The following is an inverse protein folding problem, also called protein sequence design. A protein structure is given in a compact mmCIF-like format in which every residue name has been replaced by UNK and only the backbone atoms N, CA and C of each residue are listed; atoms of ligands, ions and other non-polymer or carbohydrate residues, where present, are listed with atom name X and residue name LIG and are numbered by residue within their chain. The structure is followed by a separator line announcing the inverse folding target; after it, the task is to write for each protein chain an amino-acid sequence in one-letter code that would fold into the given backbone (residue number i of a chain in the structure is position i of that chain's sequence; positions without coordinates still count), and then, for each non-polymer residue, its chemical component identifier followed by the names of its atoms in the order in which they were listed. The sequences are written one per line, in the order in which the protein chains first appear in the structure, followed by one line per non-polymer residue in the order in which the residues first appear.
data_IF_782436503517
#
_entry.id   IF_782436503517
#
_cell.length_a   1.000
_cell.length_b   1.000
_cell.length_c   1.000
_cell.angle_alpha   90.00
_cell.angle_beta   90.00
_cell.angle_gamma   90.00
#
_symmetry.space_group_name_H-M   'P 1'
#
loop_
_entity.id
_entity.type
_entity.pdbx_description
1 polymer ?
#
# COMPACT_ATOMS: atom_id res chain seq x y z
N UNK A 1 -7.24 -32.51 -12.97
CA UNK A 1 -8.49 -31.39 -12.48
C UNK A 1 -8.35 -30.53 -11.11
N UNK A 2 -8.07 -31.49 -10.48
CA UNK A 2 -7.37 -31.00 -8.85
C UNK A 2 -6.42 -29.44 -8.98
N UNK A 3 -5.13 -29.53 -9.69
CA UNK A 3 -4.42 -28.77 -10.38
C UNK A 3 -4.85 -27.48 -11.02
N UNK A 4 -5.54 -27.90 -12.11
CA UNK A 4 -6.20 -26.35 -12.85
C UNK A 4 -7.14 -25.83 -11.81
N UNK A 5 -8.71 -26.53 -11.12
CA UNK A 5 -8.63 -25.56 -10.00
C UNK A 5 -7.56 -24.74 -8.84
N UNK A 6 -6.51 -25.57 -8.68
CA UNK A 6 -5.14 -23.97 -7.93
C UNK A 6 -4.96 -23.46 -8.85
N UNK A 7 -4.42 -23.65 -9.92
CA UNK A 7 -4.08 -22.96 -11.23
C UNK A 7 -5.04 -21.26 -11.39
N UNK A 8 -5.96 -21.81 -11.34
CA UNK A 8 -7.28 -20.97 -11.75
C UNK A 8 -7.36 -20.41 -10.79
N UNK A 9 -7.55 -20.42 -9.58
CA UNK A 9 -7.51 -19.61 -8.16
C UNK A 9 -6.18 -18.72 -7.86
N UNK A 10 -5.13 -19.34 -8.43
CA UNK A 10 -3.56 -18.43 -8.03
C UNK A 10 -3.81 -17.15 -9.04
N UNK A 11 -4.50 -17.51 -10.08
CA UNK A 11 -4.72 -16.64 -11.39
C UNK A 11 -5.53 -15.66 -11.26
N UNK A 12 -6.10 -16.12 -10.53
CA UNK A 12 -7.24 -15.37 -10.44
C UNK A 12 -6.56 -13.79 -8.59
N UNK A 13 -6.49 -14.53 -7.96
CA UNK A 13 -5.72 -13.59 -6.53
C UNK A 13 -4.42 -12.71 -7.45
N UNK A 14 -3.72 -13.29 -8.30
CA UNK A 14 -2.98 -12.85 -8.97
C UNK A 14 -3.12 -11.18 -9.53
N UNK A 15 -4.66 -11.49 -10.75
CA UNK A 15 -5.12 -10.86 -11.50
C UNK A 15 -5.92 -9.81 -10.51
N UNK A 16 -6.38 -10.29 -9.44
CA UNK A 16 -7.26 -9.15 -8.19
C UNK A 16 -5.94 -8.18 -7.77
N UNK A 17 -4.72 -8.65 -7.24
CA UNK A 17 -3.51 -7.84 -7.00
C UNK A 17 -3.02 -6.94 -7.72
N UNK A 18 -3.29 -7.06 -8.83
CA UNK A 18 -2.75 -6.29 -9.94
C UNK A 18 -3.23 -5.20 -9.77
N UNK A 19 -4.87 -4.91 -9.57
CA UNK A 19 -4.91 -3.32 -9.49
C UNK A 19 -5.29 -3.12 -8.38
N UNK A 20 -4.34 -3.35 -7.01
CA UNK A 20 -4.17 -2.69 -6.13
C UNK A 20 -3.20 -1.38 -6.00
N UNK A 21 -3.38 -0.50 -5.22
CA UNK A 21 -2.64 0.31 -5.51
C UNK A 21 -1.18 0.73 -4.72
N UNK A 22 -0.45 0.17 -4.98
CA UNK A 22 1.22 -0.28 -5.00
C UNK A 22 2.24 1.04 -5.10
N UNK A 23 1.79 1.44 -5.65
CA UNK A 23 2.29 2.98 -5.69
C UNK A 23 1.88 4.30 -4.42
N UNK A 24 0.86 4.02 -3.53
CA UNK A 24 1.01 4.56 -2.47
C UNK A 24 1.80 4.39 -1.20
N UNK A 25 2.44 3.80 -1.21
CA UNK A 25 3.83 3.08 -0.69
C UNK A 25 4.74 4.21 -0.69
N UNK A 26 4.64 4.84 -1.67
CA UNK A 26 6.18 6.03 -1.40
C UNK A 26 5.48 7.31 -2.38
N UNK A 27 5.88 8.45 -2.30
CA UNK A 27 5.65 9.75 -2.82
C UNK A 27 6.69 9.64 -4.04
N UNK A 28 6.66 10.64 -5.05
CA UNK A 28 6.98 10.84 -5.97
C UNK A 28 8.44 11.19 -6.01
N UNK A 29 9.01 11.02 -4.32
CA UNK A 29 11.04 11.57 -4.31
C UNK A 29 11.13 10.20 -3.73
N UNK A 30 9.98 9.28 -3.38
CA UNK A 30 10.74 7.71 -2.88
C UNK A 30 10.27 7.46 -1.57
N UNK A 31 10.03 8.70 -0.82
CA UNK A 31 9.77 8.51 0.62
C UNK A 31 8.62 7.37 0.77
N UNK A 32 8.70 6.45 1.94
CA UNK A 32 7.53 6.07 2.34
C UNK A 32 6.64 6.99 2.93
N UNK A 33 5.05 6.66 2.33
CA UNK A 33 3.78 7.49 2.42
C UNK A 33 3.41 6.80 4.21
N UNK A 34 2.35 7.31 4.59
CA UNK A 34 2.23 6.92 5.98
C UNK A 34 0.77 6.93 6.21
N UNK A 35 0.46 6.48 7.16
CA UNK A 35 -1.37 5.93 7.96
C UNK A 35 -1.25 6.49 9.23
N UNK A 36 -2.55 7.05 9.45
CA UNK A 36 -2.78 7.25 10.94
C UNK A 36 -3.05 5.51 11.57
N UNK A 37 -2.45 4.98 12.63
CA UNK A 37 -2.62 4.29 13.42
C UNK A 37 -4.20 4.11 14.08
N UNK A 38 -4.76 3.17 14.27
CA UNK A 38 -5.80 3.17 14.64
C UNK A 38 -5.88 2.20 15.73
N UNK A 39 -6.79 2.53 16.61
CA UNK A 39 -7.18 2.00 17.87
C UNK A 39 -8.23 0.61 17.62
N UNK A 40 -8.76 -0.57 18.82
CA UNK A 40 -9.51 -1.50 18.42
C UNK A 40 -10.63 -1.04 17.59
N UNK A 41 -11.49 0.28 18.23
CA UNK A 41 -12.33 1.01 17.89
C UNK A 41 -12.75 1.24 16.34
N UNK A 42 -11.27 1.36 15.52
CA UNK A 42 -11.03 1.97 14.27
C UNK A 42 -10.94 3.81 14.63
N UNK A 43 -10.52 4.07 16.02
CA UNK A 43 -10.03 5.77 16.11
C UNK A 43 -8.53 5.98 15.93
N UNK A 44 -8.18 7.05 15.34
CA UNK A 44 -6.87 7.91 15.51
C UNK A 44 -6.49 7.76 16.71
N UNK A 45 -5.56 7.06 17.00
CA UNK A 45 -4.41 7.41 18.13
C UNK A 45 -3.97 8.69 18.62
N UNK A 46 -3.71 9.33 19.39
CA UNK A 46 -3.41 10.86 19.49
C UNK A 46 -1.79 10.55 20.21
N UNK A 47 -0.65 11.67 19.39
CA UNK A 47 0.43 11.25 20.01
C UNK A 47 1.23 12.62 19.67
N UNK A 48 1.61 13.59 20.01
CA UNK A 48 1.79 14.85 20.09
C UNK A 48 3.61 14.97 19.38
N UNK A 49 3.76 13.68 19.62
CA UNK A 49 5.06 13.68 19.03
C UNK A 49 5.53 13.42 17.48
N UNK A 50 4.64 13.78 16.76
CA UNK A 50 3.72 13.42 15.55
C UNK A 50 3.36 14.78 14.75
N UNK A 51 3.45 14.92 13.66
CA UNK A 51 3.26 16.70 13.28
C UNK A 51 1.74 16.46 13.49
N UNK A 52 1.07 15.78 12.64
CA UNK A 52 -0.33 16.10 13.00
C UNK A 52 -0.92 15.38 14.22
N UNK A 53 -0.36 15.47 15.32
CA UNK A 53 -1.23 15.15 16.79
C UNK A 53 -1.29 13.69 17.36
N UNK A 54 -1.18 12.84 15.69
CA UNK A 54 -1.83 11.83 15.77
C UNK A 54 -0.60 10.35 15.93
N UNK A 55 -0.47 9.45 16.15
CA UNK A 55 0.41 8.19 15.63
C UNK A 55 0.23 7.60 14.35
N UNK A 56 1.74 8.25 13.38
CA UNK A 56 1.71 7.50 12.00
C UNK A 56 2.90 6.72 11.93
N UNK A 57 2.19 5.41 11.36
CA UNK A 57 2.86 4.38 10.90
C UNK A 57 2.99 4.58 9.34
N UNK A 58 4.61 4.32 9.28
CA UNK A 58 4.34 3.72 7.34
C UNK A 58 3.27 2.75 6.63
N UNK A 59 3.13 3.34 5.39
CA UNK A 59 2.02 1.88 4.51
C UNK A 59 3.00 0.79 4.48
N UNK A 60 2.70 -0.23 4.29
CA UNK A 60 3.16 -1.64 4.00
C UNK A 60 1.95 -2.32 2.97
N UNK A 61 2.75 -3.43 2.45
CA UNK A 61 1.84 -3.91 1.02
C UNK A 61 0.86 -4.52 2.08
N UNK A 62 0.58 -5.32 3.37
CA UNK A 62 -0.79 -5.67 3.78
C UNK A 62 -1.33 -4.03 3.95
N UNK A 63 -1.19 -3.51 4.36
CA UNK A 63 -1.95 -2.26 4.30
C UNK A 63 -2.87 -1.97 2.58
N UNK A 64 -1.99 -1.94 1.86
CA UNK A 64 -2.59 -1.91 0.35
C UNK A 64 -3.69 -2.86 0.05
N UNK A 65 -3.21 -4.48 0.56
CA UNK A 65 -4.61 -5.13 -0.29
C UNK A 65 -5.45 -5.36 0.60
N UNK A 66 -4.96 -5.40 2.11
CA UNK A 66 -6.45 -5.82 3.18
C UNK A 66 -7.46 -4.91 3.45
N UNK A 67 -8.46 -5.54 3.26
CA UNK A 67 -10.13 -4.85 3.16
C UNK A 67 -9.65 -4.31 4.57
N UNK A 68 -9.45 -4.40 5.60
CA UNK A 68 -9.61 -3.95 7.15
C UNK A 68 -8.48 -3.04 6.92
N UNK A 69 -8.16 -2.41 5.94
CA UNK A 69 -7.21 -1.02 5.99
C UNK A 69 -8.34 0.06 4.72
N UNK A 70 -9.13 -0.50 4.30
CA UNK A 70 -9.93 -0.15 2.92
C UNK A 70 -10.81 1.29 3.64
N UNK A 71 -10.69 2.32 2.81
CA UNK A 71 -10.89 3.92 2.63
C UNK A 71 -9.98 4.24 3.79
N UNK A 72 -8.86 3.41 4.43
CA UNK A 72 -8.20 5.12 5.26
C UNK A 72 -6.79 5.60 4.40
N UNK A 73 -7.22 6.90 4.47
CA UNK A 73 -6.17 7.55 4.39
C UNK A 73 -4.91 7.36 4.20
N UNK A 74 -4.12 7.68 3.29
CA UNK A 74 -3.17 7.86 3.14
C UNK A 74 -1.93 9.22 2.81
N UNK A 75 -1.52 9.27 4.11
CA UNK A 75 -1.09 10.58 4.76
C UNK A 75 0.18 11.14 3.49
N UNK A 76 -0.07 12.58 3.23
CA UNK A 76 1.40 13.53 2.26
C UNK A 76 2.47 12.98 3.19
N UNK A 77 4.11 13.31 2.53
CA UNK A 77 4.61 13.90 3.17
C UNK A 77 4.91 15.28 3.54
N UNK A 78 4.99 15.92 4.97
CA UNK A 78 5.31 17.30 5.09
C UNK A 78 6.48 18.02 4.92
N UNK A 79 6.79 18.60 4.11
CA UNK A 79 8.31 19.74 4.12
C UNK A 79 8.35 20.23 5.37
N UNK A 80 9.81 20.12 5.72
CA UNK A 80 10.07 20.33 7.29
C UNK A 80 10.18 21.94 6.72
N UNK A 81 9.82 23.08 8.03
CA UNK A 81 10.04 24.28 7.84
C UNK A 81 9.50 24.89 8.57
N UNK A 82 9.69 26.24 9.17
CA UNK A 82 8.95 26.77 10.73
C UNK A 82 8.48 28.10 10.26
N UNK A 83 8.22 28.36 8.67
CA UNK A 83 7.93 29.36 7.67
C UNK A 83 6.66 29.19 7.08
N UNK A 84 5.52 30.42 7.22
CA UNK A 84 4.21 30.38 7.11
C UNK A 84 4.13 29.78 5.67
N UNK A 85 5.20 30.22 4.36
CA UNK A 85 4.95 29.54 3.01
C UNK A 85 4.99 27.83 3.30
N UNK A 86 5.69 27.29 3.77
CA UNK A 86 5.94 25.72 4.28
C UNK A 86 4.61 25.54 4.85
N UNK A 87 4.10 26.10 5.94
CA UNK A 87 2.82 25.84 6.52
C UNK A 87 1.54 26.26 5.53
N UNK A 88 1.55 26.72 4.57
CA UNK A 88 0.67 27.09 3.31
C UNK A 88 0.67 26.26 2.72
N UNK A 89 2.02 25.44 2.27
CA UNK A 89 1.80 24.63 1.21
C UNK A 89 1.90 22.65 1.74
N UNK A 90 2.02 22.87 2.57
CA UNK A 90 1.39 21.75 3.66
C UNK A 90 0.32 21.34 3.74
N UNK A 91 -0.26 22.60 3.94
CA UNK A 91 -1.79 22.57 4.11
C UNK A 91 -2.47 22.72 2.96
N UNK A 92 -2.41 22.89 1.77
CA UNK A 92 -2.66 23.09 0.47
C UNK A 92 -2.38 21.52 -0.03
N UNK A 93 -1.38 20.70 -0.01
CA UNK A 93 -1.10 19.52 -0.17
C UNK A 93 -2.10 18.70 0.49
N UNK A 94 -2.42 18.70 1.69
CA UNK A 94 -3.01 17.99 2.94
C UNK A 94 -4.76 17.84 1.90
N UNK A 95 -5.36 19.25 1.88
CA UNK A 95 -6.38 19.45 1.59
C UNK A 95 -6.98 19.11 -0.13
N UNK A 96 -5.72 18.82 -0.94
CA UNK A 96 -5.90 18.29 -2.17
C UNK A 96 -5.47 16.51 -2.46
N UNK A 97 -4.97 15.82 -0.95
CA UNK A 97 -4.81 14.74 -0.98
C UNK A 97 -6.13 13.67 -0.80
N UNK A 98 -6.36 12.97 -2.16
CA UNK A 98 -7.74 12.37 -1.65
C UNK A 98 -7.05 10.82 -1.45
N UNK A 99 -6.06 10.28 -1.57
CA UNK A 99 -5.60 8.92 -1.79
C UNK A 99 -6.14 8.15 -0.27
N UNK A 100 -6.35 7.24 -0.58
CA UNK A 100 -7.09 6.01 0.27
C UNK A 100 -6.81 4.80 -0.21
N UNK A 101 -6.41 4.00 0.69
CA UNK A 101 -6.17 2.55 0.65
C UNK A 101 -7.59 1.64 0.52
N UNK A 102 -7.73 0.64 -0.90
CA UNK A 102 -8.21 -0.09 -1.64
C UNK A 102 -8.07 -1.12 -1.57
N UNK A 103 -7.64 -1.94 -0.44
CA UNK A 103 -7.72 -3.07 -0.45
C UNK A 103 -8.75 -4.20 -0.60
N UNK A 104 -8.82 -5.60 -0.77
CA UNK A 104 -10.08 -6.28 -0.94
C UNK A 104 -9.76 -7.40 -0.74
N UNK A 105 -9.00 -7.42 -0.18
CA UNK A 105 -7.94 -8.95 0.42
C UNK A 105 -8.63 -9.42 1.90
N UNK A 106 -9.29 -10.45 2.62
CA UNK A 106 -9.60 -10.44 3.82
C UNK A 106 -8.07 -11.06 4.09
N UNK A 107 -7.57 -10.73 5.85
CA UNK A 107 -6.58 -10.93 6.51
C UNK A 107 -5.80 -12.18 6.22
N UNK A 108 -6.62 -13.19 6.68
CA UNK A 108 -5.90 -14.82 6.04
C UNK A 108 -5.41 -14.58 4.55
N UNK A 109 -6.08 -14.32 3.87
CA UNK A 109 -6.11 -13.95 2.19
C UNK A 109 -4.84 -13.06 2.02
N UNK A 110 -4.34 -12.47 2.74
CA UNK A 110 -3.70 -11.33 2.65
C UNK A 110 -2.44 -11.91 2.79
N UNK A 111 -2.17 -12.91 4.41
CA UNK A 111 -1.29 -13.26 5.04
C UNK A 111 -0.57 -14.09 3.59
N UNK A 112 -1.48 -15.23 3.01
CA UNK A 112 -1.08 -16.73 2.36
C UNK A 112 -0.25 -15.76 1.30
N UNK A 113 -1.49 -15.06 0.85
CA UNK A 113 -0.80 -14.09 -0.50
C UNK A 113 0.72 -13.91 -0.49
N UNK A 114 1.21 -12.74 0.77
CA UNK A 114 2.55 -12.51 1.23
C UNK A 114 3.40 -13.81 1.24
N UNK A 115 3.20 -14.38 1.82
CA UNK A 115 3.77 -16.37 2.35
C UNK A 115 4.54 -16.74 1.09
N UNK A 116 3.27 -16.58 -0.06
CA UNK A 116 3.80 -17.38 -1.26
C UNK A 116 4.83 -16.10 -2.38
N UNK A 117 4.09 -14.94 -2.37
CA UNK A 117 4.64 -13.96 -3.63
C UNK A 117 5.41 -12.72 -2.87
N UNK A 118 6.30 -12.31 -3.51
CA UNK A 118 7.01 -10.76 -3.41
C UNK A 118 6.53 -10.22 -4.77
N UNK A 119 6.02 -9.21 -4.32
CA UNK A 119 6.21 -7.70 -4.98
C UNK A 119 7.14 -7.55 -5.46
N UNK A 120 7.65 -7.69 -7.12
CA UNK A 120 8.37 -6.95 -7.64
C UNK A 120 8.57 -5.73 -8.43
N UNK A 121 7.69 -5.26 -8.98
CA UNK A 121 7.60 -3.92 -9.39
C UNK A 121 5.75 -3.78 -9.90
N UNK A 122 6.16 -2.41 -9.54
CA UNK A 122 4.28 -2.09 -9.44
C UNK A 122 4.56 -0.98 -10.53
N UNK A 123 3.87 -0.61 -11.52
CA UNK A 123 3.53 0.47 -12.48
C UNK A 123 2.17 0.89 -12.58
N UNK A 124 2.22 2.14 -11.68
CA UNK A 124 0.63 3.03 -10.80
C UNK A 124 0.01 2.74 -12.89
N UNK A 125 -1.31 3.34 -12.84
CA UNK A 125 -2.30 3.69 -14.22
C UNK A 125 -1.10 4.52 -14.78
N UNK A 126 -1.14 4.17 -16.24
CA UNK A 126 -0.75 5.63 -16.71
C UNK A 126 -1.88 6.39 -17.53
N UNK A 127 -1.81 7.21 -18.04
CA UNK A 127 -2.79 8.24 -18.82
C UNK A 127 -3.89 6.90 -19.74
N UNK A 128 -3.26 5.83 -20.71
CA UNK A 128 -3.90 5.11 -20.92
C UNK A 128 -4.69 4.25 -20.04
N UNK A 129 -4.97 4.66 -19.12
CA UNK A 129 -5.40 3.82 -17.80
C UNK A 129 -5.28 2.30 -17.58
N UNK A 130 -3.70 1.71 -18.03
CA UNK A 130 -3.15 0.30 -17.59
C UNK A 130 -2.10 0.76 -16.35
N UNK A 131 -2.34 -0.84 -15.72
CA UNK A 131 -1.50 -0.72 -14.85
C UNK A 131 -1.30 -1.81 -14.95
N UNK A 132 0.28 -2.40 -14.61
CA UNK A 132 1.25 -3.25 -14.38
C UNK A 132 2.02 -3.71 -12.76
N UNK A 133 1.58 -4.74 -12.31
CA UNK A 133 2.41 -5.55 -11.00
C UNK A 133 2.82 -6.74 -11.53
N UNK A 134 4.04 -7.14 -11.19
CA UNK A 134 5.18 -8.12 -11.41
C UNK A 134 5.21 -8.53 -9.71
N UNK A 135 4.78 -9.85 -9.79
CA UNK A 135 4.85 -10.35 -8.70
C UNK A 135 5.43 -12.02 -9.18
N UNK A 136 6.50 -12.49 -8.10
CA UNK A 136 7.51 -13.43 -7.91
C UNK A 136 6.98 -14.30 -7.01
N UNK A 137 6.54 -15.94 -7.18
CA UNK A 137 6.58 -16.44 -6.08
C UNK A 137 7.84 -17.24 -5.50
N UNK A 138 8.24 -17.04 -4.09
CA UNK A 138 9.01 -16.94 -3.42
C UNK A 138 9.87 -18.24 -3.13
N UNK A 139 9.13 -19.58 -3.97
CA UNK A 139 9.82 -20.77 -3.96
C UNK A 139 10.34 -21.11 -4.84
N UNK A 140 10.11 -20.26 -6.17
CA UNK A 140 10.95 -20.40 -7.56
C UNK A 140 12.05 -19.46 -7.86
N UNK A 141 11.94 -18.69 -6.83
CA UNK A 141 13.62 -17.58 -6.53
C UNK A 141 15.05 -18.29 -6.41
N UNK A 142 14.28 -19.65 -5.49
CA UNK A 142 15.67 -20.32 -4.81
C UNK A 142 16.17 -21.07 -5.53
N UNK A 143 15.67 -21.58 -6.68
CA UNK A 143 15.98 -22.69 -7.74
C UNK A 143 16.94 -21.46 -9.15
N UNK A 144 16.58 -20.12 -9.37
CA UNK A 144 17.16 -19.49 -10.43
C UNK A 144 18.43 -19.13 -9.63
N UNK A 145 18.49 -18.75 -8.37
CA UNK A 145 20.10 -18.46 -7.59
C UNK A 145 20.95 -19.75 -7.81
N UNK A 146 20.69 -21.17 -7.66
CA UNK A 146 21.41 -21.74 -8.00
C UNK A 146 22.18 -22.26 -9.08
N UNK A 147 21.76 -21.83 -10.44
CA UNK A 147 22.40 -21.94 -11.74
C UNK A 147 23.44 -20.77 -12.06
#
# INVERSE_FOLDING_TARGET
MKQAINNLKDYAELAQASYFYFDLFKDSNGIPRKIYELDSNGNKIKDEKYPRGYKEIEVTLEHIVNKKYQGQEVLINLQQGDDIFTEMKNSAKEVFNFDKLNGEFGEIQTQRFFERYDLLIHQPNTESGFSATLLSEKNKRIQNLKQ
#
